data_IF_919941727317
#
_entry.id   IF_919941727317
#
_cell.length_a   1.000
_cell.length_b   1.000
_cell.length_c   1.000
_cell.angle_alpha   90.00
_cell.angle_beta   90.00
_cell.angle_gamma   90.00
#
_symmetry.space_group_name_H-M   'P 1'
#
loop_
_entity.id
_entity.type
_entity.pdbx_description
1 polymer ?
#
# COMPACT_ATOMS: atom_id res chain seq x y z
N UNK A 1 10.30 4.66 -2.09
CA UNK A 1 9.62 3.96 -1.09
C UNK A 1 9.77 2.38 -1.88
N UNK A 2 10.38 1.35 -1.11
CA UNK A 2 9.80 0.19 -1.70
C UNK A 2 9.33 -0.59 -1.10
N UNK A 3 8.74 -1.50 -1.63
CA UNK A 3 7.29 -2.52 -1.40
C UNK A 3 7.89 -4.00 -1.07
N UNK A 4 7.86 -4.53 0.05
CA UNK A 4 8.16 -6.26 0.20
C UNK A 4 6.55 -6.44 0.44
N UNK A 5 6.41 -8.33 0.04
CA UNK A 5 5.37 -8.64 0.33
C UNK A 5 5.92 -10.39 1.11
N UNK A 6 5.09 -10.79 1.56
CA UNK A 6 5.23 -11.89 2.33
C UNK A 6 4.07 -12.81 2.86
N UNK A 7 3.90 -14.00 2.26
CA UNK A 7 2.77 -14.70 2.56
C UNK A 7 3.31 -15.80 4.02
N UNK A 8 4.21 -15.32 4.95
CA UNK A 8 4.24 -16.08 5.88
C UNK A 8 4.81 -14.62 6.92
N UNK A 9 4.23 -14.96 8.13
CA UNK A 9 4.41 -14.43 9.34
C UNK A 9 4.32 -14.90 10.68
N UNK A 10 5.47 -15.17 11.86
CA UNK A 10 5.18 -16.23 12.97
C UNK A 10 5.57 -14.68 13.76
N UNK A 11 4.97 -15.14 15.48
CA UNK A 11 5.34 -14.53 16.34
C UNK A 11 3.56 -13.88 16.77
N UNK A 12 3.88 -12.45 17.63
CA UNK A 12 3.06 -12.15 18.10
C UNK A 12 2.61 -10.41 17.27
N UNK A 13 1.58 -10.35 17.60
CA UNK A 13 1.13 -8.87 16.80
C UNK A 13 1.61 -7.84 17.86
N UNK A 14 2.20 -7.12 17.93
CA UNK A 14 2.54 -5.82 19.07
C UNK A 14 2.42 -4.38 18.99
N UNK A 15 1.41 -3.68 19.29
CA UNK A 15 1.16 -2.34 19.84
C UNK A 15 2.33 -1.48 19.85
N UNK A 16 2.31 -0.15 18.69
CA UNK A 16 3.33 0.49 18.43
C UNK A 16 2.22 2.16 18.81
N UNK A 17 3.32 3.65 18.96
CA UNK A 17 2.79 4.71 19.24
C UNK A 17 2.80 5.28 17.54
N UNK A 18 2.94 4.23 16.98
CA UNK A 18 2.74 4.70 15.13
C UNK A 18 1.13 4.32 14.74
N UNK A 19 0.15 3.75 15.50
CA UNK A 19 -0.85 3.11 15.55
C UNK A 19 -1.30 2.20 15.38
N UNK A 20 -2.56 1.59 15.07
CA UNK A 20 -3.29 -0.40 15.63
C UNK A 20 -2.65 -0.42 14.19
N UNK A 21 -2.43 -1.88 14.27
CA UNK A 21 -2.06 -3.12 13.44
C UNK A 21 -3.76 -4.09 13.64
N UNK A 22 -3.93 -3.91 12.10
CA UNK A 22 -5.04 -5.02 11.95
C UNK A 22 -4.97 -5.94 10.75
N UNK A 23 -5.56 -7.52 10.51
CA UNK A 23 -5.42 -8.17 9.72
C UNK A 23 -6.74 -7.32 8.55
N UNK A 24 -6.61 -6.94 7.60
CA UNK A 24 -7.70 -6.77 6.41
C UNK A 24 -7.96 -7.72 5.24
N UNK A 25 -9.06 -8.19 5.16
CA UNK A 25 -9.44 -9.12 4.30
C UNK A 25 -9.30 -8.18 2.90
N UNK A 26 -8.17 -8.95 1.95
CA UNK A 26 -7.60 -8.24 1.21
C UNK A 26 -8.50 -7.57 -0.02
N UNK A 27 -9.62 -7.70 -0.62
CA UNK A 27 -10.93 -7.23 -1.14
C UNK A 27 -11.23 -6.25 -0.40
N UNK A 28 -11.20 -5.46 0.91
CA UNK A 28 -11.53 -4.80 1.66
C UNK A 28 -10.65 -3.60 1.79
N UNK A 29 -9.48 -3.72 1.48
CA UNK A 29 -8.71 -2.79 1.75
C UNK A 29 -8.24 -1.18 0.65
N UNK A 30 -9.15 -1.64 -0.17
CA UNK A 30 -9.52 -0.59 -1.38
C UNK A 30 -10.68 0.68 -0.77
N UNK A 31 -11.39 -0.46 0.30
CA UNK A 31 -12.25 0.94 1.34
C UNK A 31 -12.11 1.71 2.71
N UNK A 32 -10.27 1.38 2.79
CA UNK A 32 -10.22 2.25 3.69
C UNK A 32 -9.80 3.51 2.97
N UNK A 33 -9.34 4.20 4.40
CA UNK A 33 -8.66 5.72 4.41
C UNK A 33 -7.61 5.83 3.78
N UNK A 34 -7.31 5.09 2.45
CA UNK A 34 -5.81 5.44 1.76
C UNK A 34 -5.42 6.75 1.02
N UNK A 35 -4.53 7.12 1.12
CA UNK A 35 -3.82 8.02 -0.04
C UNK A 35 -4.17 7.84 -1.43
N UNK A 36 -4.21 8.41 -2.68
CA UNK A 36 -4.60 8.06 -3.75
C UNK A 36 -3.65 7.37 -4.75
N UNK A 37 -1.81 7.44 -4.36
CA UNK A 37 -0.96 6.71 -4.76
C UNK A 37 -0.99 5.61 -3.98
N UNK A 38 -1.10 5.36 -2.92
CA UNK A 38 -1.53 4.13 -1.94
C UNK A 38 -2.32 2.50 -2.96
N UNK A 39 -3.42 3.53 -3.41
CA UNK A 39 -4.50 2.91 -3.94
C UNK A 39 -3.57 1.83 -5.94
N UNK A 40 -2.96 2.86 -5.93
CA UNK A 40 -1.93 2.47 -7.32
C UNK A 40 -1.43 1.23 -6.96
N UNK A 41 -0.30 1.17 -6.05
CA UNK A 41 0.98 0.25 -5.69
C UNK A 41 -0.35 -1.12 -4.75
N UNK A 42 -1.20 -0.60 -4.64
CA UNK A 42 -2.05 -1.53 -3.58
C UNK A 42 -2.63 -2.67 -4.65
N UNK A 43 -3.57 -1.84 -5.50
CA UNK A 43 -4.02 -2.64 -6.73
C UNK A 43 -3.11 -3.40 -8.09
N UNK A 44 -1.64 -2.90 -7.99
CA UNK A 44 -0.80 -3.79 -8.65
C UNK A 44 -0.68 -5.07 -7.88
N UNK A 45 0.06 -4.86 -6.63
CA UNK A 45 -0.01 -5.69 -6.10
C UNK A 45 -0.73 -6.80 -5.53
N UNK A 46 -1.85 -6.73 -5.64
CA UNK A 46 -3.48 -7.37 -5.46
C UNK A 46 -3.44 -7.60 -6.90
N UNK A 47 -3.15 -7.01 -7.83
CA UNK A 47 -3.34 -7.74 -9.44
C UNK A 47 -2.14 -8.84 -9.28
N UNK A 48 -1.18 -8.90 -8.65
CA UNK A 48 0.26 -9.70 -9.04
C UNK A 48 1.02 -9.55 -9.86
N UNK A 49 1.19 -7.99 -10.75
CA UNK A 49 1.95 -7.29 -11.79
C UNK A 49 3.12 -7.61 -11.85
N UNK A 50 3.72 -8.25 -11.13
CA UNK A 50 4.92 -8.77 -10.88
C UNK A 50 5.77 -7.32 -10.56
N UNK A 51 7.02 -7.20 -10.86
CA UNK A 51 7.70 -5.69 -10.42
C UNK A 51 7.39 -4.53 -11.03
N UNK A 52 7.08 -3.36 -10.31
CA UNK A 52 6.54 -2.38 -11.06
C UNK A 52 7.59 -1.36 -10.28
N UNK A 53 7.74 -0.16 -11.08
CA UNK A 53 7.90 1.14 -10.74
C UNK A 53 7.33 2.34 -10.82
N UNK A 54 7.37 3.15 -9.56
CA UNK A 54 6.20 4.53 -9.76
C UNK A 54 6.99 5.43 -9.22
N UNK A 55 6.49 6.74 -9.79
CA UNK A 55 6.92 8.34 -9.19
C UNK A 55 5.27 8.75 -9.12
N UNK A 56 5.33 8.81 -7.94
CA UNK A 56 4.12 9.53 -7.43
C UNK A 56 4.81 11.19 -6.85
N UNK A 57 4.01 12.22 -7.72
CA UNK A 57 3.78 13.67 -7.02
C UNK A 57 2.87 13.80 -6.67
N UNK A 58 2.89 14.52 -5.46
CA UNK A 58 1.97 15.45 -4.77
C UNK A 58 2.02 16.65 -4.52
N UNK A 59 1.00 17.66 -5.03
CA UNK A 59 0.67 18.90 -4.30
C UNK A 59 -0.31 18.98 -3.27
N UNK A 60 0.15 19.09 -1.82
CA UNK A 60 -0.35 19.26 -0.46
C UNK A 60 -0.67 17.51 -0.55
N UNK A 61 -1.70 17.67 -0.06
CA UNK A 61 -2.36 15.88 -0.12
C UNK A 61 -2.72 15.80 -1.27
N UNK A 62 -3.06 16.14 -2.22
CA UNK A 62 -4.05 15.91 -3.84
C UNK A 62 -2.71 15.03 -4.43
N UNK A 63 -2.83 13.90 -4.99
CA UNK A 63 -1.59 13.26 -6.31
C UNK A 63 -2.00 14.48 -7.35
N UNK A 64 -0.98 14.53 -7.99
CA UNK A 64 -0.93 15.76 -8.75
C UNK A 64 -0.48 14.75 -10.50
N UNK A 65 0.74 13.90 -9.95
CA UNK A 65 0.85 12.46 -11.16
C UNK A 65 0.95 11.85 -10.35
N UNK A 66 0.73 10.60 -11.54
CA UNK A 66 1.39 8.90 -11.16
C UNK A 66 2.27 8.87 -12.42
N UNK A 67 3.48 8.01 -12.18
CA UNK A 67 3.55 7.83 -13.61
C UNK A 67 4.39 6.57 -13.60
N UNK A 68 4.52 5.35 -14.45
CA UNK A 68 5.15 4.02 -14.21
C UNK A 68 6.44 4.26 -15.05
N UNK A 69 7.31 2.87 -15.02
CA UNK A 69 8.49 2.98 -15.67
C UNK A 69 8.53 1.70 -15.89
#
# INVERSE_FOLDING_TARGET
MFLYTSDQFSGEIRVCDEGDLQWVEKEKVMDLSLWEGDRIFLKKLMENEGYFSLKLRYEGERLAEAREY
#
